data_IF_842148155569
#
_entry.id   IF_842148155569
#
_cell.length_a   1.000
_cell.length_b   1.000
_cell.length_c   1.000
_cell.angle_alpha   90.00
_cell.angle_beta   90.00
_cell.angle_gamma   90.00
#
_symmetry.space_group_name_H-M   'P 1'
#
loop_
_entity.id
_entity.type
_entity.pdbx_description
1 polymer ?
#
# COMPACT_ATOMS: atom_id res chain seq x y z
N UNK A 1 -28.88 -15.47 -0.58
CA UNK A 1 -27.97 -15.18 -0.23
C UNK A 1 -27.20 -14.90 -1.44
N UNK A 2 -26.40 -13.73 -2.06
CA UNK A 2 -26.01 -13.62 -2.76
C UNK A 2 -24.42 -14.31 -3.42
N UNK A 3 -24.43 -15.56 -4.51
CA UNK A 3 -23.64 -16.37 -4.22
C UNK A 3 -22.40 -15.08 -5.37
N UNK A 4 -21.45 -15.24 -4.51
CA UNK A 4 -20.45 -14.46 -4.75
C UNK A 4 -19.85 -15.45 -6.05
N UNK A 5 -19.65 -14.78 -7.48
CA UNK A 5 -18.70 -15.38 -7.72
C UNK A 5 -17.29 -15.51 -7.63
N UNK A 6 -16.71 -16.77 -7.79
CA UNK A 6 -15.33 -16.88 -7.76
C UNK A 6 -14.96 -16.57 -9.53
N UNK A 7 -13.89 -16.15 -9.51
CA UNK A 7 -12.96 -15.56 -11.09
C UNK A 7 -11.80 -16.18 -10.51
N UNK A 8 -11.01 -17.10 -11.61
CA UNK A 8 -9.63 -17.33 -11.69
C UNK A 8 -8.54 -16.33 -11.82
N UNK A 9 -7.24 -16.26 -11.41
CA UNK A 9 -6.14 -15.23 -11.69
C UNK A 9 -5.80 -14.74 -12.81
N UNK A 10 -5.88 -15.73 -13.78
CA UNK A 10 -6.02 -14.96 -15.27
C UNK A 10 -7.04 -14.31 -15.31
N UNK A 11 -8.62 -14.40 -15.25
CA UNK A 11 -9.41 -13.64 -15.57
C UNK A 11 -9.27 -12.29 -14.85
N UNK A 12 -8.83 -12.41 -13.57
CA UNK A 12 -8.40 -11.44 -12.89
C UNK A 12 -7.66 -9.94 -13.28
N UNK A 13 -6.15 -10.66 -13.74
CA UNK A 13 -5.31 -10.33 -14.96
C UNK A 13 -5.90 -9.73 -16.17
N UNK A 14 -6.68 -10.36 -16.90
CA UNK A 14 -7.19 -9.96 -18.08
C UNK A 14 -8.51 -8.75 -18.29
N UNK A 15 -8.79 -8.72 -16.88
CA UNK A 15 -10.36 -7.53 -17.09
C UNK A 15 -9.26 -6.15 -16.22
N UNK A 16 -9.90 -4.93 -16.68
CA UNK A 16 -9.49 -3.67 -16.38
C UNK A 16 -10.64 -3.59 -15.32
N UNK A 17 -10.59 -3.01 -14.10
CA UNK A 17 -11.53 -2.31 -13.44
C UNK A 17 -11.18 -1.19 -12.62
N UNK A 18 -12.43 -0.33 -12.85
CA UNK A 18 -12.76 0.84 -12.76
C UNK A 18 -13.45 1.12 -11.36
N UNK A 19 -13.05 1.44 -10.47
CA UNK A 19 -11.51 1.71 -9.49
C UNK A 19 -10.88 0.52 -9.92
N UNK A 20 -9.36 0.18 -9.84
CA UNK A 20 -8.71 -0.79 -10.00
C UNK A 20 -9.30 -1.52 -8.64
N UNK A 21 -9.42 -2.88 -8.39
CA UNK A 21 -9.78 -3.63 -7.40
C UNK A 21 -9.01 -5.04 -6.98
N UNK A 22 -8.56 -4.89 -6.00
CA UNK A 22 -7.79 -6.42 -5.47
C UNK A 22 -8.29 -7.54 -5.23
N UNK A 23 -7.73 -8.46 -5.62
CA UNK A 23 -7.97 -9.72 -5.98
C UNK A 23 -7.79 -10.85 -4.80
N UNK A 24 -8.22 -11.39 -3.77
CA UNK A 24 -8.05 -12.50 -2.97
C UNK A 24 -8.99 -13.59 -2.88
N UNK A 25 -8.01 -14.79 -3.23
CA UNK A 25 -8.63 -16.06 -3.58
C UNK A 25 -9.72 -16.68 -4.11
N UNK A 26 -9.97 -15.60 -5.39
CA UNK A 26 -11.43 -15.80 -6.38
C UNK A 26 -12.04 -14.51 -6.36
N UNK A 27 -12.31 -13.94 -5.32
CA UNK A 27 -12.74 -12.55 -5.21
C UNK A 27 -12.09 -11.20 -5.41
N UNK A 28 -12.80 -10.21 -6.13
CA UNK A 28 -12.46 -9.31 -6.17
C UNK A 28 -13.20 -8.12 -5.27
N UNK A 29 -12.13 -7.69 -4.96
CA UNK A 29 -12.76 -6.77 -3.75
C UNK A 29 -12.55 -5.48 -4.27
N UNK A 30 -13.93 -4.74 -4.58
CA UNK A 30 -13.73 -3.20 -4.69
C UNK A 30 -13.14 -2.18 -3.06
N UNK A 31 -12.08 -1.05 -3.94
CA UNK A 31 -11.46 -0.89 -3.03
C UNK A 31 -11.85 0.76 -2.98
N UNK A 32 -12.03 1.44 -1.99
CA UNK A 32 -13.05 2.44 -1.35
C UNK A 32 -12.62 3.34 -2.71
N UNK A 33 -13.90 4.16 -2.68
CA UNK A 33 -13.57 5.56 -3.72
C UNK A 33 -13.05 6.61 -3.20
N UNK A 34 -11.69 7.49 -3.84
CA UNK A 34 -11.22 8.05 -3.14
C UNK A 34 -11.92 9.37 -2.94
N UNK A 35 -11.86 9.47 -1.85
CA UNK A 35 -12.04 11.23 -1.03
C UNK A 35 -10.86 12.45 -1.32
N UNK A 36 -11.53 13.22 -1.26
CA UNK A 36 -10.41 14.35 -1.33
C UNK A 36 -9.17 14.72 -0.52
N UNK A 37 -9.96 14.10 0.82
CA UNK A 37 -8.67 14.19 2.00
C UNK A 37 -7.74 13.06 1.62
N UNK A 38 -7.86 11.83 1.19
CA UNK A 38 -7.58 10.35 0.62
C UNK A 38 -6.14 10.73 -0.29
N UNK A 39 -6.90 11.79 -1.63
CA UNK A 39 -6.54 11.81 -2.80
C UNK A 39 -5.21 13.08 -2.40
N UNK A 40 -5.51 13.88 -1.75
CA UNK A 40 -4.70 14.94 -1.59
C UNK A 40 -3.33 14.18 -0.30
N UNK A 41 -3.85 13.44 0.49
CA UNK A 41 -2.76 12.80 0.99
C UNK A 41 -1.64 12.36 0.13
N UNK A 42 -2.69 11.16 -1.01
CA UNK A 42 -2.23 10.47 -1.37
C UNK A 42 -0.99 11.25 -2.29
N UNK A 43 -1.06 12.25 -2.73
CA UNK A 43 -0.67 13.46 -4.05
C UNK A 43 0.51 13.99 -3.32
N UNK A 44 0.71 14.32 -1.82
CA UNK A 44 1.67 14.45 -0.91
C UNK A 44 2.83 14.01 -0.51
N UNK A 45 2.19 12.62 -0.90
CA UNK A 45 3.14 11.37 -0.41
C UNK A 45 3.95 11.10 -1.34
N UNK A 46 3.05 10.81 -2.21
CA UNK A 46 4.43 10.40 -3.48
C UNK A 46 5.09 11.82 -3.93
N UNK A 47 4.57 13.42 -4.11
CA UNK A 47 5.63 14.53 -4.43
C UNK A 47 6.62 14.71 -3.37
N UNK A 48 6.50 14.11 -2.30
CA UNK A 48 7.16 14.04 -1.24
C UNK A 48 8.46 12.97 -1.45
N UNK A 49 7.94 11.89 -1.73
CA UNK A 49 8.96 10.47 -1.57
C UNK A 49 9.57 10.76 -3.41
N UNK A 50 9.14 11.29 -4.50
CA UNK A 50 9.56 11.33 -5.76
C UNK A 50 10.50 12.43 -5.96
N UNK A 51 10.25 13.37 -5.20
CA UNK A 51 11.45 14.21 -5.11
C UNK A 51 13.27 13.56 -4.67
N UNK A 52 12.67 12.79 -3.81
CA UNK A 52 13.83 11.68 -3.25
C UNK A 52 14.46 10.62 -3.41
N UNK A 53 13.91 10.49 -4.53
CA UNK A 53 13.73 9.31 -5.28
C UNK A 53 15.40 8.66 -5.86
N UNK A 54 16.07 10.25 -6.46
CA UNK A 54 17.80 9.90 -6.96
C UNK A 54 18.72 9.78 -5.71
N UNK A 55 18.25 10.51 -4.69
CA UNK A 55 19.24 10.70 -3.66
C UNK A 55 19.17 9.50 -2.96
N UNK A 56 17.60 8.77 -2.57
CA UNK A 56 17.74 7.37 -1.99
C UNK A 56 17.88 6.33 -2.82
N UNK A 57 17.99 6.63 -4.22
CA UNK A 57 17.89 4.96 -5.34
C UNK A 57 16.44 4.20 -4.94
N UNK A 58 15.90 4.94 -5.25
CA UNK A 58 14.37 4.60 -5.06
C UNK A 58 13.14 5.08 -5.84
N UNK A 59 12.39 4.16 -6.33
CA UNK A 59 11.07 4.31 -7.05
C UNK A 59 10.01 4.46 -6.26
N UNK A 60 9.12 5.16 -6.96
CA UNK A 60 7.51 5.57 -6.45
C UNK A 60 6.71 5.42 -7.12
N UNK A 61 5.78 4.22 -6.49
CA UNK A 61 4.32 4.33 -7.96
C UNK A 61 3.38 4.54 -6.82
N UNK A 62 2.42 5.22 -7.61
CA UNK A 62 1.31 5.09 -7.22
C UNK A 62 -0.18 3.80 -7.35
N UNK A 63 -0.78 3.28 -6.69
CA UNK A 63 -1.71 2.15 -7.12
C UNK A 63 -1.14 1.20 -7.71
N UNK A 64 -0.01 0.87 -7.06
CA UNK A 64 0.90 -0.36 -8.00
C UNK A 64 0.42 -1.45 -7.95
N UNK A 65 -0.15 -2.59 -8.61
CA UNK A 65 -0.37 -4.07 -8.37
C UNK A 65 0.57 -4.55 -7.86
N UNK A 66 0.50 -5.72 -6.83
CA UNK A 66 1.47 -6.13 -6.32
C UNK A 66 0.72 -7.82 -6.35
N UNK A 67 1.80 -8.60 -6.47
CA UNK A 67 0.78 -10.29 -6.18
C UNK A 67 1.65 -10.54 -4.73
N UNK A 68 0.90 -10.58 -3.72
CA UNK A 68 1.26 -11.11 -2.33
C UNK A 68 0.83 -12.41 -2.07
N UNK A 69 0.57 -13.24 -3.49
CA UNK A 69 0.56 -15.06 -2.90
C UNK A 69 0.26 -15.27 -4.55
N UNK A 70 -0.19 -16.66 -4.87
CA UNK A 70 -0.50 -16.81 -5.80
C UNK A 70 -1.86 -17.07 -6.32
N UNK A 71 -2.52 -16.46 -5.35
CA UNK A 71 -3.86 -16.08 -5.32
C UNK A 71 -4.40 -14.99 -5.23
N UNK A 72 -3.53 -14.21 -4.86
CA UNK A 72 -3.50 -12.79 -4.13
C UNK A 72 -3.09 -11.93 -4.50
N UNK A 73 -3.51 -10.42 -4.74
CA UNK A 73 -3.41 -8.91 -5.77
C UNK A 73 -3.66 -8.23 -4.54
N UNK A 74 -2.70 -7.05 -4.07
CA UNK A 74 -3.21 -5.95 -3.62
C UNK A 74 -2.68 -4.92 -4.17
N UNK A 75 -3.04 -3.70 -4.00
CA UNK A 75 -3.18 -2.25 -4.67
C UNK A 75 -2.66 -1.55 -3.51
N UNK A 76 -1.41 -1.39 -3.62
CA UNK A 76 -1.48 -0.17 -1.93
C UNK A 76 -1.52 1.07 -2.85
N UNK A 77 -1.79 1.78 -1.71
CA UNK A 77 -2.27 3.57 -2.51
C UNK A 77 -0.88 4.00 -3.07
N UNK A 78 0.55 3.98 -2.32
CA UNK A 78 1.89 4.02 -2.68
C UNK A 78 2.34 3.03 -1.91
N UNK A 79 3.58 2.88 -3.36
CA UNK A 79 4.41 1.53 -3.03
C UNK A 79 5.61 2.16 -3.34
N UNK A 80 6.81 2.41 -2.69
CA UNK A 80 8.26 2.12 -2.90
C UNK A 80 9.39 0.80 -3.17
N UNK A 81 10.13 0.96 -4.12
CA UNK A 81 11.34 -0.57 -4.69
C UNK A 81 12.30 0.34 -4.37
N UNK A 82 13.25 -0.24 -3.92
CA UNK A 82 14.95 -0.08 -4.32
C UNK A 82 15.33 -0.14 -6.26
N UNK A 83 15.40 0.97 -6.36
CA UNK A 83 15.84 0.73 -7.75
C UNK A 83 14.44 0.70 -8.58
N UNK A 84 14.30 0.65 -10.08
CA UNK A 84 13.08 0.29 -11.01
C UNK A 84 13.15 -0.81 -11.30
N UNK A 85 12.06 -1.70 -11.01
CA UNK A 85 11.50 -2.79 -11.27
C UNK A 85 11.31 -3.01 -12.92
N UNK A 86 11.47 -3.99 -13.28
CA UNK A 86 11.16 -3.88 -14.26
C UNK A 86 9.61 -5.42 -14.98
N UNK A 87 9.46 -5.07 -14.13
CA UNK A 87 7.63 -5.87 -14.00
C UNK A 87 6.75 -5.09 -14.04
N UNK A 88 5.26 -5.12 -14.79
CA UNK A 88 4.67 -4.49 -14.54
C UNK A 88 3.50 -4.36 -13.78
N UNK A 89 3.36 -5.97 -13.15
CA UNK A 89 3.16 -6.65 -12.00
C UNK A 89 4.31 -7.09 -11.33
N UNK A 90 4.25 -6.16 -9.68
CA UNK A 90 5.12 -6.73 -8.43
C UNK A 90 4.95 -8.26 -8.64
N UNK A 91 5.99 -9.07 -8.40
CA UNK A 91 6.15 -10.13 -8.12
C UNK A 91 6.68 -10.42 -7.11
N UNK A 92 8.04 -9.67 -6.73
CA UNK A 92 9.00 -9.13 -5.61
C UNK A 92 8.56 -7.89 -4.80
N UNK A 93 8.66 -8.68 -3.39
CA UNK A 93 8.18 -7.36 -2.63
C UNK A 93 9.14 -5.70 -2.64
N UNK A 94 8.20 -4.75 -2.85
CA UNK A 94 8.09 -3.84 -2.59
C UNK A 94 8.95 -3.63 -1.22
N UNK A 95 9.90 -2.64 -1.15
CA UNK A 95 10.40 -1.78 -0.23
C UNK A 95 9.53 -1.38 0.84
N UNK A 96 8.55 -0.43 0.67
CA UNK A 96 7.54 0.01 1.15
C UNK A 96 6.34 0.17 0.66
N UNK A 97 5.42 -0.54 1.32
CA UNK A 97 3.61 -0.44 1.15
C UNK A 97 3.14 0.61 2.11
N UNK A 98 2.38 1.51 1.43
CA UNK A 98 1.86 2.33 1.97
C UNK A 98 0.34 2.28 1.89
N UNK A 99 -0.95 2.41 2.73
CA UNK A 99 -1.76 2.63 3.03
C UNK A 99 -2.49 3.74 3.49
N UNK A 100 -3.87 4.48 3.01
CA UNK A 100 -3.93 6.00 3.05
C UNK A 100 -5.63 5.10 3.73
N UNK A 101 -5.91 5.21 4.76
CA UNK A 101 -7.86 5.11 5.17
C UNK A 101 -8.86 5.75 4.83
N UNK A 102 -9.56 5.47 4.34
CA UNK A 102 -11.11 5.87 4.01
C UNK A 102 -12.11 5.68 5.23
N UNK A 103 -13.13 6.47 5.40
CA UNK A 103 -14.08 6.60 6.57
C UNK A 103 -14.70 5.76 6.59
N UNK A 104 -14.54 4.80 5.07
CA UNK A 104 -15.40 3.33 5.39
C UNK A 104 -14.47 1.60 5.59
N UNK A 105 -13.11 2.37 5.72
CA UNK A 105 -12.18 1.73 6.01
C UNK A 105 -12.19 0.67 7.84
N UNK A 106 -12.28 -0.57 7.41
CA UNK A 106 -12.91 -1.61 9.07
C UNK A 106 -11.00 -1.79 9.36
N UNK A 107 -10.77 -1.87 10.72
CA UNK A 107 -9.44 -2.58 11.32
C UNK A 107 -9.12 -3.74 10.41
N UNK A 108 -9.86 -4.80 11.02
CA UNK A 108 -9.41 -6.05 10.16
C UNK A 108 -9.10 -6.08 8.97
N UNK A 109 -9.66 -5.47 7.96
CA UNK A 109 -9.47 -5.49 6.20
C UNK A 109 -8.36 -5.08 6.43
N UNK A 110 -7.61 -3.74 6.82
CA UNK A 110 -6.09 -3.31 6.99
C UNK A 110 -5.32 -4.22 7.57
N UNK A 111 -5.56 -4.73 8.78
CA UNK A 111 -4.70 -5.75 9.47
C UNK A 111 -4.12 -6.56 8.33
N UNK A 112 -5.37 -7.34 7.41
CA UNK A 112 -4.87 -8.36 6.21
C UNK A 112 -4.34 -7.72 5.14
N UNK A 113 -4.58 -6.93 4.89
CA UNK A 113 -3.64 -5.90 3.95
C UNK A 113 -2.18 -6.13 4.24
N UNK A 114 -1.82 -5.52 5.87
CA UNK A 114 -0.59 -5.79 6.10
C UNK A 114 -0.23 -6.61 6.15
N UNK A 115 -0.85 -7.83 6.70
CA UNK A 115 -0.34 -9.10 6.59
C UNK A 115 0.06 -9.75 5.39
N UNK A 116 -0.83 -9.35 4.59
CA UNK A 116 -0.50 -9.93 3.00
C UNK A 116 1.30 -9.26 2.71
N UNK A 117 1.36 -7.61 2.83
CA UNK A 117 2.37 -7.10 2.53
C UNK A 117 3.83 -8.15 3.39
N UNK A 118 2.97 -8.07 4.46
CA UNK A 118 4.47 -8.71 5.07
C UNK A 118 5.02 -10.23 5.22
N UNK A 119 4.08 -10.97 5.16
CA UNK A 119 4.40 -12.36 4.41
C UNK A 119 4.97 -12.41 3.27
N UNK A 120 4.82 -11.93 2.48
CA UNK A 120 5.35 -11.55 0.91
C UNK A 120 7.07 -11.04 1.35
N UNK A 121 7.49 -10.58 1.88
CA UNK A 121 8.47 -9.92 2.51
C UNK A 121 8.45 -8.51 2.61
N UNK A 122 7.44 -7.73 2.36
CA UNK A 122 7.65 -6.21 2.40
C UNK A 122 8.33 -5.93 3.77
N UNK A 123 9.84 -5.15 3.80
CA UNK A 123 10.22 -4.92 5.16
C UNK A 123 9.61 -3.92 6.16
N UNK A 124 8.39 -2.65 5.41
CA UNK A 124 8.20 -1.48 6.00
C UNK A 124 6.51 -1.44 5.08
N UNK A 125 5.88 -1.57 6.68
CA UNK A 125 4.38 -1.07 5.65
C UNK A 125 3.98 -0.14 6.82
N UNK A 126 3.38 1.46 6.22
CA UNK A 126 3.06 2.70 6.58
C UNK A 126 1.60 2.58 6.21
N UNK A 127 0.74 2.79 7.52
CA UNK A 127 -1.04 2.78 7.29
C UNK A 127 -0.78 4.69 7.66
N UNK A 128 -1.43 5.28 7.26
CA UNK A 128 -1.71 7.05 7.06
C UNK A 128 -3.76 7.12 7.48
N UNK A 129 -3.90 7.66 8.73
CA UNK A 129 -5.47 8.41 8.73
C UNK A 129 -5.20 9.48 8.53
N UNK A 130 -6.10 10.16 7.55
CA UNK A 130 -5.66 11.73 6.96
C UNK A 130 -7.22 12.47 7.99
N UNK A 131 -7.95 11.56 8.45
CA UNK A 131 -9.29 11.90 9.47
C UNK A 131 -8.80 12.67 11.05
N UNK A 132 -7.78 11.93 11.46
CA UNK A 132 -7.08 11.78 12.68
C UNK A 132 -5.86 12.23 12.89
N UNK A 133 -5.35 12.15 11.53
CA UNK A 133 -4.04 12.64 11.63
C UNK A 133 -3.10 11.39 11.81
N UNK A 134 -3.16 10.80 11.95
CA UNK A 134 -2.17 9.07 12.93
C UNK A 134 -1.98 8.48 12.18
N UNK A 135 -0.61 7.79 12.01
CA UNK A 135 -0.04 7.13 11.35
C UNK A 135 0.31 6.21 12.08
N UNK A 136 1.03 4.65 11.30
CA UNK A 136 0.89 3.63 12.08
C UNK A 136 1.96 2.61 11.35
N UNK A 137 2.80 1.80 11.90
CA UNK A 137 3.58 1.33 11.16
C UNK A 137 3.90 -0.13 11.32
N UNK A 138 4.55 -0.94 10.29
CA UNK A 138 4.51 -2.30 10.67
C UNK A 138 5.50 -2.76 10.11
N UNK A 139 6.48 -3.99 10.55
CA UNK A 139 7.77 -5.12 10.52
C UNK A 139 7.25 -6.41 10.40
N UNK A 140 7.92 -7.31 9.85
CA UNK A 140 8.44 -8.19 9.97
C UNK A 140 8.31 -8.61 10.86
N UNK A 141 9.25 -8.05 12.36
CA UNK A 141 9.40 -8.11 13.71
C UNK A 141 8.46 -7.41 14.73
N UNK A 142 8.09 -6.38 14.10
CA UNK A 142 7.43 -5.56 15.29
C UNK A 142 5.59 -5.39 14.50
N UNK A 143 4.80 -6.14 15.63
CA UNK A 143 3.36 -5.37 15.46
C UNK A 143 2.92 -4.10 14.89
N UNK A 144 2.13 -3.96 14.23
CA UNK A 144 1.05 -2.61 13.86
C UNK A 144 0.72 -1.38 14.85
N UNK A 145 1.80 -1.00 15.21
CA UNK A 145 1.39 0.03 16.26
C UNK A 145 1.75 1.59 15.56
N UNK A 146 0.78 2.22 16.33
CA UNK A 146 0.84 4.00 16.02
C UNK A 146 1.97 4.44 16.51
N UNK A 147 2.47 5.72 15.25
CA UNK A 147 3.91 6.59 15.25
C UNK A 147 3.61 7.32 16.20
N UNK A 148 4.31 7.48 17.31
CA UNK A 148 4.09 9.13 17.87
C UNK A 148 5.43 10.07 17.36
N UNK A 149 6.19 9.42 17.16
CA UNK A 149 7.64 10.70 17.09
C UNK A 149 7.44 11.43 15.72
N UNK A 150 6.51 11.55 15.40
CA UNK A 150 6.08 12.56 14.01
C UNK A 150 6.72 12.45 13.00
N UNK A 151 7.42 11.43 12.90
CA UNK A 151 8.23 10.42 11.60
C UNK A 151 8.00 9.32 11.18
N UNK A 152 7.81 8.58 9.98
CA UNK A 152 8.01 7.41 9.32
C UNK A 152 9.28 7.13 8.91
N UNK A 153 9.92 5.87 9.37
CA UNK A 153 11.37 6.17 8.95
C UNK A 153 11.75 4.34 8.46
N UNK A 154 12.47 4.44 7.99
CA UNK A 154 13.40 2.91 7.27
C UNK A 154 14.28 2.87 7.39
N UNK A 155 15.11 1.87 7.61
CA UNK A 155 17.03 1.23 7.54
C UNK A 155 17.01 1.08 6.30
N UNK A 156 18.33 1.80 5.94
CA UNK A 156 19.24 0.82 4.53
C UNK A 156 18.36 0.21 3.36
N UNK A 157 17.88 1.74 2.67
CA UNK A 157 18.47 2.81 3.11
C UNK A 157 17.05 3.94 4.02
N UNK A 158 17.59 4.93 4.45
CA UNK A 158 16.72 5.79 5.30
C UNK A 158 15.59 6.70 4.44
N UNK A 159 14.80 6.10 4.34
CA UNK A 159 13.58 6.91 3.63
C UNK A 159 13.06 7.63 5.34
N UNK A 160 12.60 8.53 5.35
CA UNK A 160 11.78 9.41 6.10
C UNK A 160 10.71 10.26 5.98
N UNK A 161 9.72 9.97 6.33
CA UNK A 161 8.36 10.33 5.81
C UNK A 161 7.94 11.48 7.06
N UNK A 162 8.00 12.87 7.20
CA UNK A 162 8.12 13.62 7.87
C UNK A 162 6.55 13.78 8.16
N UNK A 163 5.91 13.60 9.12
CA UNK A 163 4.04 13.38 9.64
C UNK A 163 3.63 15.02 8.84
N UNK A 164 4.27 16.07 9.87
CA UNK A 164 4.04 17.37 9.90
C UNK A 164 4.11 17.99 8.36
N UNK A 165 4.52 17.39 7.64
CA UNK A 165 4.58 17.48 6.26
C UNK A 165 3.71 17.10 5.05
N UNK A 166 3.16 16.27 5.86
CA UNK A 166 1.99 15.20 4.77
C UNK A 166 0.83 15.17 5.36
N UNK A 167 0.21 15.32 6.64
CA UNK A 167 -0.72 15.44 7.59
C UNK A 167 -1.37 16.64 8.12
#
# INVERSE_FOLDING_TARGET
>A
MASRTLISVEEYLRTSYRPDCDYVDGEVLERNVGEKDHSSLQKRILVYLAARESQLGICVFPEQRVQVSPTRFRIPDVCVTLGEPAEQIFTKPPFICIEILSPEDRWPRVQERIDDYLTIGVPYVWVLDPSTKTAYSATPSERTQQVTAGVLKTLSPSVELCLSEIL
#
